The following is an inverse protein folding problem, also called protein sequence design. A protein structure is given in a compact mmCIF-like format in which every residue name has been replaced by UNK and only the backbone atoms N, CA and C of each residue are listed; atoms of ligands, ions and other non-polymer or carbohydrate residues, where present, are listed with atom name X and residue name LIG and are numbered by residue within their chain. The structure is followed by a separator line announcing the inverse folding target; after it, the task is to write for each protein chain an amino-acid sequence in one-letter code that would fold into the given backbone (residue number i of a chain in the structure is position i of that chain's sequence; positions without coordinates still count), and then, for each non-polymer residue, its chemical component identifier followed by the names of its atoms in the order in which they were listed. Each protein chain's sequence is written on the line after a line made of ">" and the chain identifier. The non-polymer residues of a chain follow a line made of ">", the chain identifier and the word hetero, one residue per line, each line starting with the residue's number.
data_IF_406315109478
#
_entry.id   IF_406315109478
#
_cell.length_a   1.000
_cell.length_b   1.000
_cell.length_c   1.000
_cell.angle_alpha   90.00
_cell.angle_beta   90.00
_cell.angle_gamma   90.00
#
_symmetry.space_group_name_H-M   'P 1'
#
loop_
_entity.id
_entity.type
_entity.pdbx_description
1 polymer ?
#
# COMPACT_ATOMS: atom_id res chain seq x y z
N UNK A 1 -0.31 -3.82 -0.44
CA UNK A 1 0.67 -3.88 -1.11
C UNK A 1 1.14 -2.96 0.14
N UNK A 2 2.55 -3.32 0.08
CA UNK A 2 3.88 -2.38 0.82
C UNK A 2 5.21 -3.27 0.90
N UNK A 3 6.11 -2.85 1.55
CA UNK A 3 7.59 -3.49 1.56
C UNK A 3 8.12 -2.47 2.36
N UNK A 4 9.18 -3.47 2.52
CA UNK A 4 10.34 -2.71 3.44
C UNK A 4 11.76 -1.45 2.95
N UNK A 5 12.45 -1.17 2.90
CA UNK A 5 13.26 -0.21 2.06
C UNK A 5 14.58 -1.19 2.30
N UNK A 6 15.23 -1.26 1.14
CA UNK A 6 15.77 -1.97 0.58
C UNK A 6 17.81 -1.01 1.34
N UNK A 7 18.53 -1.61 1.75
CA UNK A 7 19.65 -0.99 1.76
C UNK A 7 20.57 -0.13 1.15
N UNK A 8 20.21 0.85 1.40
CA UNK A 8 20.97 2.41 -0.07
C UNK A 8 19.37 3.03 -0.02
N UNK A 9 18.19 1.91 0.12
CA UNK A 9 17.08 3.39 -0.69
C UNK A 9 16.30 4.10 0.40
N UNK A 10 16.48 5.51 0.18
CA UNK A 10 16.00 6.27 1.02
C UNK A 10 14.73 7.52 0.07
N UNK A 11 14.15 6.87 -0.79
CA UNK A 11 12.70 8.22 -1.52
C UNK A 11 11.77 7.00 -1.28
N UNK A 12 10.76 7.24 -0.10
CA UNK A 12 9.28 6.21 0.20
C UNK A 12 8.24 5.84 -1.16
N UNK A 13 8.95 7.35 -1.57
CA UNK A 13 7.61 6.96 -2.77
C UNK A 13 8.58 5.96 -4.17
N UNK A 14 9.89 5.99 -4.22
CA UNK A 14 10.47 5.18 -5.11
C UNK A 14 10.31 3.36 -4.74
N UNK A 15 10.57 3.83 -3.00
CA UNK A 15 10.29 1.97 -2.78
C UNK A 15 8.93 2.09 -2.87
N UNK A 16 7.56 2.74 -2.67
CA UNK A 16 6.47 2.30 -2.66
C UNK A 16 5.77 1.86 -4.34
N UNK A 17 6.73 2.40 -5.24
CA UNK A 17 6.76 2.42 -6.65
C UNK A 17 7.21 0.76 -6.98
N UNK A 18 8.29 0.58 -6.76
CA UNK A 18 9.37 -0.46 -6.68
C UNK A 18 8.15 -1.69 -6.04
N UNK A 19 8.06 -1.85 -5.01
CA UNK A 19 7.44 -2.97 -4.61
C UNK A 19 5.94 -3.30 -4.50
N UNK A 20 5.49 -2.23 -5.18
CA UNK A 20 3.78 -2.33 -5.96
C UNK A 20 3.76 -2.70 -6.89
N UNK A 21 4.96 -2.27 -7.70
CA UNK A 21 5.07 -3.17 -9.23
C UNK A 21 6.01 -5.05 -8.97
N UNK A 22 6.35 -5.36 -7.57
CA UNK A 22 6.90 -6.28 -7.30
C UNK A 22 5.78 -6.97 -6.72
N UNK A 23 4.87 -6.39 -6.20
CA UNK A 23 3.56 -7.53 -5.49
C UNK A 23 2.51 -7.36 -6.72
N UNK A 24 1.82 -7.05 -7.36
CA UNK A 24 1.02 -6.72 -7.90
C UNK A 24 1.60 -7.14 -9.62
N UNK A 25 2.92 -6.85 -10.14
CA UNK A 25 3.06 -6.97 -11.94
C UNK A 25 2.42 -5.57 -12.59
N UNK A 26 1.95 -4.92 -11.83
CA UNK A 26 1.29 -3.49 -12.64
C UNK A 26 2.52 -2.73 -12.96
N UNK A 27 2.85 -2.68 -14.50
CA UNK A 27 4.03 -1.65 -15.33
C UNK A 27 3.60 -0.77 -15.03
N UNK A 28 2.77 0.08 -14.78
CA UNK A 28 2.72 1.59 -15.24
C UNK A 28 2.00 2.26 -13.60
N UNK A 29 2.39 1.91 -12.49
CA UNK A 29 1.94 2.51 -11.73
C UNK A 29 2.69 3.85 -11.20
N UNK A 30 1.88 4.85 -10.99
CA UNK A 30 2.14 6.10 -11.06
C UNK A 30 1.35 6.81 -9.97
N UNK A 31 2.17 7.90 -8.90
CA UNK A 31 1.13 8.68 -7.57
C UNK A 31 -0.09 9.28 -8.33
N UNK A 32 -0.82 8.85 -7.39
CA UNK A 32 -2.24 9.73 -7.41
C UNK A 32 -2.81 9.82 -6.46
N UNK A 33 -3.89 11.62 -6.96
CA UNK A 33 -3.57 12.43 -7.69
C UNK A 33 -2.37 13.11 -7.99
N UNK A 34 -1.64 13.24 -6.62
CA UNK A 34 -0.26 13.74 -6.68
C UNK A 34 0.85 12.65 -6.12
N UNK A 35 1.82 13.08 -5.90
CA UNK A 35 3.21 12.62 -4.86
C UNK A 35 3.05 12.62 -3.78
N UNK A 36 2.25 13.83 -3.16
CA UNK A 36 2.16 14.01 -1.73
C UNK A 36 2.30 12.21 -0.54
N UNK A 37 2.33 11.99 0.43
CA UNK A 37 2.51 11.35 1.76
C UNK A 37 0.85 11.62 1.85
N UNK A 38 -0.31 10.68 1.61
CA UNK A 38 -1.34 10.43 2.37
C UNK A 38 -1.49 9.96 3.48
N UNK A 39 -0.18 9.64 4.34
CA UNK A 39 -0.73 8.67 5.70
C UNK A 39 0.92 8.66 6.23
N UNK A 40 1.36 9.04 7.20
CA UNK A 40 2.32 8.51 8.32
C UNK A 40 1.56 7.77 9.07
N UNK A 41 2.30 6.77 9.43
CA UNK A 41 1.57 6.34 10.99
C UNK A 41 2.64 4.91 11.39
N UNK A 42 2.47 4.84 12.76
CA UNK A 42 3.02 3.59 13.17
C UNK A 42 2.69 3.05 13.90
N UNK A 43 3.32 1.69 12.82
CA UNK A 43 2.24 0.04 13.58
C UNK A 43 3.19 -0.92 14.16
N UNK A 44 2.63 -1.08 15.24
CA UNK A 44 3.38 -2.27 16.11
C UNK A 44 3.41 -3.67 14.91
N UNK A 45 4.34 -4.12 15.41
CA UNK A 45 4.97 -5.54 14.63
C UNK A 45 4.93 -6.31 15.54
N UNK A 46 4.15 -7.73 16.39
CA UNK A 46 4.60 -8.42 16.77
C UNK A 46 5.58 -9.32 16.95
N UNK A 47 6.42 -9.63 17.66
CA UNK A 47 7.54 -10.38 17.94
C UNK A 47 7.05 -11.84 17.10
N UNK A 48 7.93 -11.88 16.08
CA UNK A 48 8.12 -13.71 15.39
C UNK A 48 9.05 -14.35 15.60
N UNK A 49 9.20 -16.05 14.54
CA UNK A 49 10.59 -16.30 14.86
C UNK A 49 11.58 -15.73 14.24
N UNK A 50 11.22 -15.20 14.00
CA UNK A 50 12.79 -13.70 12.84
C UNK A 50 13.43 -12.76 14.02
N UNK A 51 12.57 -12.03 14.48
CA UNK A 51 12.50 -10.73 14.81
C UNK A 51 11.48 -10.56 15.94
N UNK A 52 12.67 -9.27 17.02
CA UNK A 52 11.73 -9.02 18.19
C UNK A 52 10.36 -7.98 18.06
N UNK A 53 9.56 -7.96 18.43
CA UNK A 53 8.47 -6.84 18.41
C UNK A 53 9.51 -5.43 18.40
N UNK A 54 8.54 -4.82 17.09
CA UNK A 54 9.19 -3.42 17.02
C UNK A 54 7.92 -2.49 16.14
N UNK A 55 8.40 -1.58 15.68
CA UNK A 55 7.19 -0.85 15.21
C UNK A 55 7.51 -0.70 13.32
N UNK A 56 6.66 -0.67 12.91
CA UNK A 56 6.92 -0.10 11.14
C UNK A 56 6.20 1.35 11.05
N UNK A 57 7.24 2.53 10.57
CA UNK A 57 7.03 3.78 10.08
C UNK A 57 6.23 3.62 8.66
N UNK A 58 5.04 3.39 8.45
CA UNK A 58 4.19 3.26 7.22
C UNK A 58 4.36 4.76 6.56
N UNK A 59 4.78 5.04 5.89
CA UNK A 59 4.78 6.22 4.41
C UNK A 59 3.91 5.82 3.44
N UNK A 60 2.97 6.47 3.69
CA UNK A 60 1.47 5.57 2.48
C UNK A 60 1.19 6.86 1.62
N UNK A 61 1.11 5.94 -0.04
CA UNK A 61 0.97 6.92 -1.27
C UNK A 61 -0.41 5.85 -1.68
N UNK A 62 -0.87 7.18 -2.17
CA UNK A 62 -2.19 6.56 -3.44
C UNK A 62 -1.18 6.21 -4.77
N UNK A 63 -0.99 5.27 -5.27
CA UNK A 63 -0.98 5.08 -6.75
C UNK A 63 -2.17 4.58 -7.67
N UNK A 64 -2.33 4.44 -8.85
CA UNK A 64 -2.72 4.74 -10.08
C UNK A 64 -2.76 3.74 -10.96
N UNK A 65 -3.15 3.15 -11.97
CA UNK A 65 -2.42 2.47 -13.24
C UNK A 65 -4.01 2.41 -14.06
N UNK A 66 -3.41 2.56 -15.48
CA UNK A 66 -4.50 2.24 -16.29
C UNK A 66 -4.57 1.38 -16.61
N UNK A 67 -3.62 -0.09 -16.83
CA UNK A 67 -3.89 -1.78 -17.41
C UNK A 67 -4.62 -2.34 -15.97
N UNK A 68 -5.65 -1.80 -15.00
CA UNK A 68 -5.84 -2.76 -13.86
C UNK A 68 -5.96 -4.48 -14.12
N UNK A 69 -6.20 -4.83 -15.43
CA UNK A 69 -6.06 -6.22 -15.57
C UNK A 69 -4.84 -6.94 -16.13
N UNK A 70 -3.92 -6.09 -15.85
CA UNK A 70 -2.77 -6.77 -15.93
C UNK A 70 -2.36 -7.33 -14.56
N UNK A 71 -3.12 -6.67 -13.32
CA UNK A 71 -2.95 -7.07 -11.97
C UNK A 71 -2.38 -8.75 -11.97
N UNK A 72 -0.99 -9.29 -11.17
CA UNK A 72 -0.97 -10.67 -10.68
C UNK A 72 -0.75 -10.34 -9.95
N UNK A 73 -0.76 -11.44 -8.49
CA UNK A 73 -0.25 -11.54 -7.57
C UNK A 73 1.03 -12.40 -7.36
N UNK A 74 2.01 -11.49 -6.80
CA UNK A 74 3.73 -12.10 -6.31
C UNK A 74 3.38 -14.15 -6.00
N UNK A 75 2.69 -14.13 -5.38
CA UNK A 75 2.62 -15.36 -5.13
C UNK A 75 1.12 -16.51 -4.63
N UNK A 76 0.84 -17.28 -4.18
CA UNK A 76 -0.43 -17.67 -4.29
C UNK A 76 -1.13 -17.52 -2.93
N UNK A 77 -0.28 -17.10 -1.80
CA UNK A 77 -1.06 -16.45 -0.75
C UNK A 77 -1.01 -15.35 -0.72
N UNK A 78 -0.87 -14.22 -1.42
CA UNK A 78 -1.34 -12.78 -1.39
C UNK A 78 -1.95 -12.50 -2.49
N UNK A 79 -3.27 -13.22 -2.45
CA UNK A 79 -4.56 -12.95 -3.28
C UNK A 79 -4.78 -11.21 -3.73
N UNK A 80 -4.62 -10.90 -4.76
CA UNK A 80 -5.28 -9.20 -4.86
C UNK A 80 -6.49 -9.23 -5.80
N UNK A 81 -7.30 -7.78 -4.99
CA UNK A 81 -8.89 -7.82 -5.40
C UNK A 81 -8.74 -6.48 -5.41
N UNK A 82 -9.37 -6.38 -6.49
CA UNK A 82 -9.85 -4.87 -6.97
C UNK A 82 -11.12 -4.70 -6.09
N UNK A 83 -11.45 -3.47 -5.30
CA UNK A 83 -12.43 -3.12 -4.57
C UNK A 83 -13.35 -1.54 -4.81
N UNK A 84 -14.22 -1.05 -4.49
CA UNK A 84 -14.79 0.01 -4.75
C UNK A 84 -14.49 0.48 -3.29
N UNK A 85 -14.75 1.81 -2.67
CA UNK A 85 -14.18 2.10 -1.55
C UNK A 85 -14.91 1.63 -0.21
N UNK A 86 -16.43 1.09 -0.84
CA UNK A 86 -17.21 0.63 0.44
C UNK A 86 -17.00 -0.59 0.43
N UNK A 87 -16.63 -1.34 -0.12
CA UNK A 87 -15.84 -2.83 -0.79
C UNK A 87 -14.97 -2.77 0.02
N UNK A 88 -14.01 -1.96 0.24
CA UNK A 88 -12.71 -1.80 0.68
C UNK A 88 -13.08 -1.79 2.91
N UNK A 89 -13.93 -0.94 3.05
CA UNK A 89 -14.41 -0.39 4.58
C UNK A 89 -15.24 -2.31 4.97
N UNK A 90 -15.91 -2.53 4.56
CA UNK A 90 -16.92 -3.90 4.69
C UNK A 90 -15.41 -5.03 4.99
N UNK A 91 -14.55 -5.20 4.31
CA UNK A 91 -13.38 -6.36 3.75
C UNK A 91 -12.61 -5.99 5.58
N UNK A 92 -12.08 -4.92 5.50
CA UNK A 92 -10.90 -4.05 6.18
C UNK A 92 -10.86 -4.17 7.16
N UNK A 93 -10.33 -4.77 8.71
CA UNK A 93 -10.63 -4.75 10.49
C UNK A 93 -9.83 -3.39 10.83
N UNK A 94 -8.22 -3.30 10.06
CA UNK A 94 -7.24 -2.59 10.61
C UNK A 94 -7.45 -1.25 10.45
N UNK A 95 -7.64 -0.48 11.96
CA UNK A 95 -7.88 0.65 12.22
C UNK A 95 -6.87 1.60 11.57
N UNK A 96 -5.77 1.70 11.32
CA UNK A 96 -5.06 2.11 10.64
C UNK A 96 -4.92 2.15 8.86
N UNK A 97 -5.31 0.85 8.72
CA UNK A 97 -5.97 0.91 6.85
C UNK A 97 -7.22 1.97 7.05
N UNK A 98 -7.94 1.44 7.94
CA UNK A 98 -9.70 2.05 7.51
C UNK A 98 -9.29 3.82 7.83
N UNK A 99 -8.59 4.43 8.52
CA UNK A 99 -8.14 5.71 8.36
C UNK A 99 -7.25 6.35 7.42
N UNK A 100 -6.82 5.45 6.85
CA UNK A 100 -6.31 5.76 5.51
C UNK A 100 -6.94 5.85 4.25
N UNK A 101 -7.78 4.56 4.00
CA UNK A 101 -9.27 5.00 2.94
C UNK A 101 -9.98 5.63 3.62
N UNK A 102 -10.11 6.73 4.67
CA UNK A 102 -11.05 8.02 5.03
C UNK A 102 -10.42 9.27 4.34
N UNK A 103 -8.63 9.04 4.68
CA UNK A 103 -8.19 9.93 3.80
C UNK A 103 -7.99 10.15 2.62
N UNK A 104 -8.26 9.00 1.94
CA UNK A 104 -8.18 8.63 0.00
C UNK A 104 -9.68 8.85 -0.26
N UNK A 105 -10.44 8.56 0.12
CA UNK A 105 -11.91 8.91 -0.59
C UNK A 105 -12.09 10.15 -0.90
N UNK A 106 -11.80 11.39 -0.33
CA UNK A 106 -12.51 12.68 -0.82
C UNK A 106 -11.59 12.93 -1.88
N UNK A 107 -10.88 12.28 -2.51
CA UNK A 107 -9.51 12.03 -3.57
C UNK A 107 -10.80 11.63 -5.03
N UNK A 108 -11.44 10.74 -4.11
CA UNK A 108 -12.33 9.72 -5.54
C UNK A 108 -13.44 10.31 -5.76
N UNK A 109 -13.87 11.71 -5.49
CA UNK A 109 -15.16 12.06 -5.54
C UNK A 109 -15.07 13.79 -5.85
N UNK A 110 -14.08 14.01 -7.04
CA UNK A 110 -13.41 15.13 -7.49
C UNK A 110 -13.61 15.06 -9.22
#
# INVERSE_FOLDING_TARGET
>A
MGGHADPGEYDPLAIALREGREETGLPDLAPWPDAEVRHLVIVPVPENSREPAHEHADVRFVLATNVPEAVRPENPDAPLRWLTPDEARMAITEANVLDTLSRVEPLLVR
#
